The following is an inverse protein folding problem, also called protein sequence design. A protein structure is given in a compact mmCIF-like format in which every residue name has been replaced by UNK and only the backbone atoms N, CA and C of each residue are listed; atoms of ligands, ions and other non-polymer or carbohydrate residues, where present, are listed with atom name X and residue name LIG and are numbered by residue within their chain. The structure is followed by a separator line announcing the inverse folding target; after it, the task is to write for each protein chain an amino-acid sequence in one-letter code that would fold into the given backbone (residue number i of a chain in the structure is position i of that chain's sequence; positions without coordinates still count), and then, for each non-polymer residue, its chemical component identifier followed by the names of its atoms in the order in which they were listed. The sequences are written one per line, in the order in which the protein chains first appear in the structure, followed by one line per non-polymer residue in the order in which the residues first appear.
data_IF_723871167816
#
_entry.id   IF_723871167816
#
_cell.length_a   1.000
_cell.length_b   1.000
_cell.length_c   1.000
_cell.angle_alpha   90.00
_cell.angle_beta   90.00
_cell.angle_gamma   90.00
#
_symmetry.space_group_name_H-M   'P 1'
#
loop_
_entity.id
_entity.type
_entity.pdbx_description
1 polymer ?
#
# COMPACT_ATOMS: atom_id res chain seq x y z
N UNK A 1 -34.88 20.46 -2.32
CA UNK A 1 -33.75 21.05 -2.19
C UNK A 1 -32.91 19.59 -3.15
N UNK A 2 -31.65 19.97 -3.54
CA UNK A 2 -30.78 18.96 -4.76
C UNK A 2 -29.82 18.55 -3.03
N UNK A 3 -30.05 17.14 -2.93
CA UNK A 3 -28.48 16.81 -2.04
C UNK A 3 -27.56 17.53 -2.86
N UNK A 4 -26.35 18.34 -1.83
CA UNK A 4 -25.24 18.77 -1.70
C UNK A 4 -24.00 17.53 -2.68
N UNK A 5 -24.08 16.58 -2.53
CA UNK A 5 -23.55 15.58 -3.24
C UNK A 5 -23.47 15.83 -4.30
N UNK A 6 -24.33 16.34 -5.57
CA UNK A 6 -24.19 16.67 -6.82
C UNK A 6 -22.64 17.30 -6.81
N UNK A 7 -21.88 17.24 -6.37
CA UNK A 7 -20.64 18.04 -6.77
C UNK A 7 -20.14 16.67 -7.65
N UNK A 8 -20.20 15.63 -7.13
CA UNK A 8 -19.55 14.54 -7.56
C UNK A 8 -19.89 13.96 -9.10
N UNK A 9 -21.08 15.18 -9.68
CA UNK A 9 -21.53 15.32 -10.92
C UNK A 9 -20.42 16.15 -11.54
N UNK A 10 -20.38 17.09 -10.97
CA UNK A 10 -19.81 18.40 -11.83
C UNK A 10 -18.02 18.05 -11.87
N UNK A 11 -17.29 16.92 -10.73
CA UNK A 11 -16.42 16.26 -10.71
C UNK A 11 -16.23 15.39 -12.33
N UNK A 12 -17.12 14.28 -12.54
CA UNK A 12 -17.71 13.49 -13.73
C UNK A 12 -17.59 14.37 -14.74
N UNK A 13 -18.10 15.70 -14.78
CA UNK A 13 -18.50 16.61 -15.88
C UNK A 13 -17.01 17.53 -16.55
N UNK A 14 -15.82 17.88 -15.62
CA UNK A 14 -14.93 18.11 -15.66
C UNK A 14 -14.10 17.58 -16.33
N UNK A 15 -14.20 15.75 -16.18
CA UNK A 15 -13.30 14.79 -16.67
C UNK A 15 -13.18 14.85 -18.19
N UNK A 16 -14.63 15.48 -19.08
CA UNK A 16 -15.24 15.18 -20.35
C UNK A 16 -14.75 16.94 -20.88
N UNK A 17 -14.61 16.69 -22.22
CA UNK A 17 -14.85 17.92 -23.30
C UNK A 17 -15.62 18.76 -22.95
N UNK A 18 -14.85 20.64 -23.04
CA UNK A 18 -15.71 21.18 -22.91
C UNK A 18 -17.33 20.61 -23.37
N UNK A 19 -17.22 20.62 -24.22
CA UNK A 19 -18.09 20.43 -25.43
C UNK A 19 -18.70 18.20 -25.49
N UNK A 20 -20.39 18.35 -24.95
CA UNK A 20 -20.41 16.95 -24.50
C UNK A 20 -22.04 17.07 -25.82
N UNK A 21 -22.21 15.30 -25.84
CA UNK A 21 -23.47 15.36 -26.70
C UNK A 21 -24.30 14.27 -25.68
N UNK A 22 -25.53 14.90 -25.42
CA UNK A 22 -26.51 14.23 -24.43
C UNK A 22 -27.40 13.31 -25.10
N UNK A 23 -26.67 12.05 -24.59
CA UNK A 23 -28.05 11.02 -25.32
C UNK A 23 -28.87 10.73 -24.79
N UNK A 24 -28.93 10.63 -23.13
CA UNK A 24 -30.23 10.49 -22.42
C UNK A 24 -30.25 11.24 -21.20
N UNK A 25 -31.51 11.46 -20.65
CA UNK A 25 -31.38 12.19 -19.56
C UNK A 25 -33.61 11.57 -19.49
N UNK A 26 -32.84 11.50 -17.95
CA UNK A 26 -34.08 11.01 -17.61
C UNK A 26 -34.73 11.66 -15.96
N UNK A 27 -35.59 11.99 -15.57
CA UNK A 27 -35.81 12.54 -14.32
C UNK A 27 -36.87 11.71 -13.30
N UNK A 28 -37.01 11.15 -12.22
CA UNK A 28 -38.44 10.25 -11.51
C UNK A 28 -38.13 10.61 -10.24
N UNK A 29 -39.48 10.95 -9.45
CA UNK A 29 -39.21 11.51 -8.18
C UNK A 29 -40.64 10.27 -7.54
N UNK A 30 -40.39 9.39 -7.21
CA UNK A 30 -41.01 8.25 -6.60
C UNK A 30 -41.50 8.87 -5.18
N UNK A 31 -40.66 9.34 -4.36
CA UNK A 31 -40.39 9.38 -2.87
C UNK A 31 -39.53 10.29 -2.53
N UNK A 32 -38.56 10.79 -2.01
CA UNK A 32 -37.77 11.83 -1.30
C UNK A 32 -36.92 12.07 -2.18
N UNK A 33 -36.05 10.99 -3.13
CA UNK A 33 -34.93 11.31 -3.25
C UNK A 33 -35.37 11.69 -5.01
N UNK A 34 -34.48 12.49 -5.60
CA UNK A 34 -34.90 12.62 -7.36
C UNK A 34 -33.81 11.95 -7.58
N UNK A 35 -34.61 10.83 -8.77
CA UNK A 35 -33.30 9.89 -9.25
C UNK A 35 -33.68 10.55 -10.61
N UNK A 36 -32.01 10.61 -11.03
CA UNK A 36 -31.76 11.45 -12.51
C UNK A 36 -30.82 10.48 -13.10
N UNK A 37 -31.08 9.90 -13.97
CA UNK A 37 -30.06 9.88 -15.22
C UNK A 37 -29.69 10.44 -15.91
N UNK A 38 -28.34 10.96 -16.58
CA UNK A 38 -27.66 11.68 -17.82
C UNK A 38 -26.68 10.56 -18.14
N UNK A 39 -26.95 10.27 -19.44
CA UNK A 39 -25.94 9.68 -20.13
C UNK A 39 -25.60 10.84 -21.06
N UNK A 40 -24.06 10.67 -21.63
CA UNK A 40 -23.31 12.03 -22.23
C UNK A 40 -22.17 11.43 -23.21
N UNK A 41 -22.34 11.73 -24.36
CA UNK A 41 -21.16 10.93 -24.93
C UNK A 41 -20.49 11.99 -24.88
N UNK A 42 -19.40 12.10 -25.05
CA UNK A 42 -17.64 12.74 -24.72
C UNK A 42 -17.23 12.78 -25.94
N UNK A 43 -16.63 13.69 -26.92
CA UNK A 43 -16.28 14.65 -28.32
C UNK A 43 -15.09 14.89 -27.78
N UNK A 44 -14.44 14.60 -26.94
CA UNK A 44 -13.07 14.92 -26.85
C UNK A 44 -12.34 13.63 -27.95
N UNK A 45 -11.18 14.52 -28.22
CA UNK A 45 -10.08 14.27 -29.20
C UNK A 45 -9.00 13.72 -28.99
N UNK A 46 -8.09 12.86 -29.10
CA UNK A 46 -6.89 12.29 -28.23
C UNK A 46 -5.76 13.05 -28.14
N UNK A 47 -5.04 13.94 -27.35
CA UNK A 47 -4.11 14.50 -27.35
C UNK A 47 -2.92 14.25 -28.25
N UNK A 48 -2.13 15.39 -28.92
CA UNK A 48 -0.97 14.87 -29.22
C UNK A 48 -0.36 14.51 -28.57
N UNK A 49 0.38 13.55 -29.24
CA UNK A 49 1.64 12.57 -28.34
C UNK A 49 2.34 13.55 -27.75
N UNK A 50 3.06 14.24 -28.30
CA UNK A 50 3.94 15.28 -27.01
C UNK A 50 3.49 15.66 -25.78
N UNK A 51 1.92 16.12 -25.78
CA UNK A 51 1.16 16.66 -24.50
C UNK A 51 1.51 15.43 -23.73
N UNK A 52 0.95 14.06 -24.34
CA UNK A 52 0.77 12.99 -23.88
C UNK A 52 2.57 12.78 -23.09
N UNK A 53 3.60 12.83 -23.51
CA UNK A 53 4.46 12.40 -23.31
C UNK A 53 5.15 13.43 -22.00
N UNK A 54 4.98 14.56 -22.08
CA UNK A 54 5.17 16.03 -21.38
C UNK A 54 4.43 15.38 -20.23
N UNK A 55 3.22 15.21 -20.26
CA UNK A 55 2.71 15.27 -18.85
C UNK A 55 3.23 13.86 -18.39
N UNK A 56 3.37 12.40 -18.87
CA UNK A 56 3.86 11.55 -18.05
C UNK A 56 5.08 11.41 -17.65
N UNK A 57 6.24 12.63 -18.33
CA UNK A 57 7.29 12.89 -17.60
C UNK A 57 7.09 13.46 -16.46
N UNK A 58 6.65 14.77 -16.44
CA UNK A 58 5.61 15.17 -15.40
C UNK A 58 5.48 14.50 -13.43
N UNK A 59 4.64 13.81 -14.24
CA UNK A 59 3.77 12.55 -13.23
C UNK A 59 4.89 11.55 -12.71
N UNK A 60 6.13 11.34 -13.45
CA UNK A 60 7.15 10.38 -13.27
C UNK A 60 8.50 11.64 -12.22
N UNK A 61 8.73 12.72 -12.04
CA UNK A 61 9.17 13.69 -11.96
C UNK A 61 9.86 13.38 -10.41
N UNK A 62 9.04 13.45 -9.63
CA UNK A 62 9.18 13.16 -8.37
C UNK A 62 10.08 11.76 -7.80
N UNK A 63 9.83 10.39 -8.92
CA UNK A 63 10.83 8.79 -8.48
C UNK A 63 11.77 9.11 -9.94
N UNK A 64 11.85 10.01 -10.75
CA UNK A 64 13.15 9.95 -11.41
C UNK A 64 14.67 9.61 -10.93
N UNK A 65 15.02 8.37 -11.63
CA UNK A 65 16.52 8.13 -10.80
C UNK A 65 16.48 7.11 -9.87
N UNK A 66 15.07 6.93 -9.15
CA UNK A 66 14.92 6.34 -8.02
C UNK A 66 15.59 4.85 -8.20
N UNK A 67 14.87 4.76 -9.39
CA UNK A 67 16.36 2.59 -9.32
C UNK A 67 17.34 2.92 -9.21
N UNK A 68 18.34 4.02 -9.44
CA UNK A 68 19.99 4.10 -9.29
C UNK A 68 19.97 4.06 -7.72
N UNK A 69 19.16 3.69 -6.90
CA UNK A 69 19.18 3.64 -5.38
C UNK A 69 19.65 2.23 -5.03
N UNK A 70 20.97 1.97 -4.83
CA UNK A 70 20.87 0.29 -4.74
C UNK A 70 20.59 0.01 -3.27
N UNK A 71 19.67 -1.08 -3.06
CA UNK A 71 19.08 -1.57 -1.56
C UNK A 71 17.97 -0.63 -1.58
N UNK A 72 17.41 -0.12 -2.17
CA UNK A 72 15.81 0.98 -1.81
C UNK A 72 14.97 0.60 -2.33
N UNK A 73 13.69 0.15 -1.84
CA UNK A 73 12.36 -0.12 -2.48
C UNK A 73 11.74 0.84 -2.81
N UNK A 74 11.32 1.71 -3.21
CA UNK A 74 10.30 2.63 -3.14
C UNK A 74 8.44 1.91 -2.83
N UNK A 75 8.23 2.69 -1.91
CA UNK A 75 6.73 1.79 -1.82
C UNK A 75 5.26 2.29 -2.36
N UNK A 76 5.65 2.04 -3.93
CA UNK A 76 4.66 2.75 -4.57
C UNK A 76 3.39 2.18 -4.73
N UNK A 77 2.20 2.49 -5.22
CA UNK A 77 0.94 2.00 -5.50
C UNK A 77 0.91 0.92 -5.99
N UNK A 78 1.49 0.39 -6.85
CA UNK A 78 2.06 -1.14 -7.81
C UNK A 78 2.38 -1.79 -6.58
N UNK A 79 3.36 -1.56 -6.09
CA UNK A 79 4.31 -2.77 -5.08
C UNK A 79 3.18 -2.94 -3.30
N UNK A 80 2.32 -1.69 -3.23
CA UNK A 80 1.31 -1.60 -1.97
C UNK A 80 0.35 -2.53 -2.85
N UNK A 81 -0.26 -2.71 -4.01
CA UNK A 81 -1.63 -3.69 -4.20
C UNK A 81 -1.13 -4.94 -4.66
N UNK A 82 0.48 -5.44 -4.80
CA UNK A 82 0.89 -6.63 -4.66
C UNK A 82 1.01 -7.23 -3.50
N UNK A 83 1.62 -6.30 -2.56
CA UNK A 83 1.82 -6.84 -1.38
C UNK A 83 0.45 -6.60 -0.12
N UNK A 84 -0.48 -6.13 -0.70
CA UNK A 84 -1.77 -5.90 -0.05
C UNK A 84 -1.91 -6.91 0.97
N UNK A 85 -1.99 -7.71 0.80
CA UNK A 85 -2.54 -9.50 1.82
C UNK A 85 -2.01 -9.38 2.52
N UNK A 86 -0.64 -9.87 2.22
CA UNK A 86 0.81 -9.37 3.53
C UNK A 86 0.75 -8.30 4.30
N UNK A 87 0.42 -7.01 3.57
CA UNK A 87 0.61 -5.96 4.48
C UNK A 87 -1.08 -6.17 5.20
N UNK A 88 -1.72 -6.58 4.74
CA UNK A 88 -3.29 -6.35 5.38
C UNK A 88 -2.81 -7.67 7.16
N UNK A 89 -2.09 -8.74 6.92
CA UNK A 89 -1.93 -9.52 7.84
C UNK A 89 -1.10 -9.53 8.90
N UNK A 90 0.14 -8.32 8.58
CA UNK A 90 0.79 -8.26 9.43
C UNK A 90 0.34 -6.89 10.22
N UNK A 91 -0.44 -6.33 9.74
CA UNK A 91 -1.20 -4.71 10.39
C UNK A 91 -1.98 -5.37 11.54
N UNK A 92 -2.64 -6.53 11.34
CA UNK A 92 -3.25 -7.10 12.53
C UNK A 92 -2.86 -7.65 13.53
N UNK A 93 -1.27 -7.92 13.72
CA UNK A 93 -1.03 -7.91 14.68
C UNK A 93 -0.60 -6.64 15.81
N UNK A 94 -1.45 -5.68 15.68
CA UNK A 94 -1.77 -4.48 16.29
C UNK A 94 -3.15 -5.60 17.64
N UNK A 95 -3.71 -6.42 16.93
CA UNK A 95 -4.67 -7.22 17.81
C UNK A 95 -4.42 -7.96 18.75
N UNK A 96 -4.51 -7.83 20.29
CA UNK A 96 -4.09 -9.18 20.92
C UNK A 96 -4.57 -10.04 20.61
N UNK A 97 -5.46 -10.53 20.54
CA UNK A 97 -5.89 -12.24 19.83
C UNK A 97 -5.06 -12.58 18.87
N UNK A 98 -5.15 -11.63 17.34
CA UNK A 98 -4.44 -12.34 16.42
C UNK A 98 -2.57 -12.30 16.72
N UNK A 99 -2.28 -11.04 17.60
CA UNK A 99 -0.64 -11.72 17.60
C UNK A 99 -0.51 -12.69 18.58
N UNK A 100 -1.12 -13.35 19.47
CA UNK A 100 -1.20 -14.94 19.89
C UNK A 100 -1.49 -15.76 19.45
N UNK A 101 -2.21 -15.98 18.62
CA UNK A 101 -2.49 -16.70 17.94
C UNK A 101 -1.12 -16.85 16.60
N UNK A 102 -0.96 -15.81 16.42
CA UNK A 102 0.21 -15.81 15.70
C UNK A 102 2.05 -16.30 16.22
N UNK A 103 1.88 -16.09 17.62
CA UNK A 103 2.86 -16.81 17.87
C UNK A 103 2.62 -18.38 18.59
N UNK A 104 1.18 -18.47 18.35
CA UNK A 104 0.95 -20.05 18.73
C UNK A 104 0.80 -21.28 17.45
N UNK A 105 0.37 -20.65 16.58
CA UNK A 105 -0.95 -21.54 15.51
C UNK A 105 -0.34 -20.26 14.31
N UNK A 106 0.59 -20.14 13.57
CA UNK A 106 0.94 -19.12 12.72
C UNK A 106 0.14 -19.69 11.30
N UNK A 107 -0.05 -21.20 10.86
CA UNK A 107 -0.24 -21.58 9.76
C UNK A 107 -1.80 -21.67 9.55
N UNK A 108 -2.59 -21.99 10.86
CA UNK A 108 -3.99 -21.44 10.61
C UNK A 108 -4.55 -19.86 10.19
N UNK A 109 -3.62 -19.04 10.62
CA UNK A 109 -3.99 -17.46 10.12
C UNK A 109 -3.33 -17.08 8.87
N UNK A 110 -2.32 -18.09 8.13
CA UNK A 110 -1.98 -18.07 7.04
C UNK A 110 -3.06 -18.42 6.32
N UNK A 111 -3.41 -19.34 6.68
CA UNK A 111 -5.21 -19.99 5.62
C UNK A 111 -6.14 -19.15 5.98
N UNK A 112 -6.58 -18.75 7.46
CA UNK A 112 -7.32 -17.53 7.62
C UNK A 112 -7.51 -16.39 6.40
N UNK A 113 -5.99 -16.10 6.38
CA UNK A 113 -5.93 -14.63 6.04
C UNK A 113 -5.60 -14.84 4.27
N UNK A 114 -5.74 -16.59 3.65
CA UNK A 114 -5.62 -16.52 2.24
C UNK A 114 -4.09 -16.03 1.38
N UNK A 115 -3.01 -16.22 2.46
CA UNK A 115 -1.31 -15.89 2.47
C UNK A 115 -0.84 -17.14 1.35
N UNK A 116 -0.28 -16.86 0.49
CA UNK A 116 0.56 -17.20 -0.91
C UNK A 116 1.61 -17.93 -0.62
N UNK A 117 1.90 -19.17 -0.80
CA UNK A 117 3.21 -20.59 -0.24
C UNK A 117 4.53 -18.88 -0.07
N UNK A 118 4.76 -18.72 -1.40
CA UNK A 118 5.92 -17.58 -0.87
C UNK A 118 5.99 -16.29 0.07
N UNK A 119 4.70 -15.79 0.59
CA UNK A 119 4.40 -14.91 1.69
C UNK A 119 4.80 -16.11 3.03
N UNK A 120 4.05 -17.30 2.87
CA UNK A 120 4.37 -17.75 4.15
C UNK A 120 5.82 -18.49 4.29
N UNK A 121 6.12 -18.57 2.96
CA UNK A 121 7.86 -19.06 3.40
C UNK A 121 8.38 -18.10 3.81
N UNK A 122 8.34 -17.14 3.35
CA UNK A 122 8.95 -15.88 4.00
C UNK A 122 8.89 -15.55 5.31
N UNK A 123 7.65 -15.39 5.70
CA UNK A 123 7.07 -15.07 7.22
C UNK A 123 8.02 -16.47 8.33
N UNK A 124 7.80 -17.85 7.64
CA UNK A 124 8.46 -18.54 8.36
C UNK A 124 9.74 -18.52 8.91
N UNK A 125 10.69 -18.49 7.40
CA UNK A 125 12.03 -18.12 7.53
C UNK A 125 12.01 -16.61 8.23
N UNK A 126 11.34 -15.95 8.79
CA UNK A 126 11.97 -14.77 9.05
C UNK A 126 12.80 -13.22 7.99
N UNK A 127 12.33 -13.71 6.60
CA UNK A 127 13.22 -13.36 5.81
C UNK A 127 12.75 -11.93 5.76
N UNK A 128 13.48 -10.86 6.32
CA UNK A 128 13.18 -9.93 6.70
C UNK A 128 13.41 -8.89 5.37
N UNK A 129 14.47 -9.24 4.51
CA UNK A 129 15.08 -8.68 3.14
C UNK A 129 14.52 -9.03 1.96
N UNK A 130 13.83 -10.58 1.77
CA UNK A 130 12.64 -10.69 0.75
C UNK A 130 11.52 -10.31 1.59
N UNK A 131 10.97 -10.28 2.41
CA UNK A 131 9.93 -9.38 2.59
C UNK A 131 9.66 -7.74 2.32
N UNK A 132 10.52 -7.13 2.26
CA UNK A 132 10.76 -6.15 1.71
C UNK A 132 11.12 -6.43 0.54
N UNK A 133 11.73 -7.13 -0.36
CA UNK A 133 11.72 -7.37 -1.73
C UNK A 133 10.31 -7.35 -1.94
N UNK A 134 9.07 -8.44 -1.59
CA UNK A 134 8.25 -8.92 -1.88
C UNK A 134 7.21 -7.63 -1.89
N UNK A 135 7.35 -7.30 -1.37
CA UNK A 135 6.26 -5.53 -0.73
C UNK A 135 5.91 -5.63 0.54
N UNK A 136 6.27 -5.77 1.66
CA UNK A 136 5.82 -5.52 2.74
C UNK A 136 6.62 -4.14 3.22
N UNK A 137 5.59 -3.52 3.65
CA UNK A 137 6.15 -2.27 4.19
C UNK A 137 6.74 -2.23 5.93
N UNK A 138 7.91 -1.28 6.09
CA UNK A 138 8.97 -1.75 7.01
C UNK A 138 7.95 -1.32 8.11
N UNK A 139 7.43 -0.68 8.08
CA UNK A 139 6.88 -0.40 9.51
C UNK A 139 5.82 -1.81 10.15
N UNK A 140 5.10 -2.46 9.35
CA UNK A 140 4.71 -3.89 9.33
C UNK A 140 5.70 -4.85 9.80
N UNK A 141 6.53 -5.08 9.41
CA UNK A 141 7.76 -5.43 9.84
C UNK A 141 8.61 -4.98 11.26
N UNK A 142 8.50 -4.09 11.55
CA UNK A 142 8.74 -3.63 12.85
C UNK A 142 7.25 -4.18 13.66
N UNK A 143 6.74 -4.27 13.73
CA UNK A 143 5.45 -4.61 14.38
C UNK A 143 5.58 -6.29 14.67
N UNK A 144 6.09 -6.55 13.60
CA UNK A 144 6.27 -8.42 13.34
C UNK A 144 7.50 -8.36 14.36
N UNK A 145 8.44 -7.89 14.37
CA UNK A 145 9.31 -7.87 14.79
C UNK A 145 9.49 -7.35 16.47
N UNK A 146 8.70 -6.87 17.36
CA UNK A 146 7.78 -6.23 18.33
C UNK A 146 7.17 -7.76 18.74
N UNK A 147 6.39 -8.58 18.10
CA UNK A 147 5.68 -9.62 18.51
C UNK A 147 6.37 -10.70 18.92
N UNK A 148 7.70 -11.25 17.70
CA UNK A 148 8.35 -12.00 17.72
C UNK A 148 9.82 -11.80 18.56
N UNK A 149 9.71 -10.63 19.63
CA UNK A 149 11.10 -10.57 20.70
C UNK A 149 11.99 -9.82 19.79
N UNK A 150 12.06 -9.02 18.47
CA UNK A 150 13.29 -9.58 17.88
C UNK A 150 13.54 -7.69 17.81
N UNK A 151 14.55 -7.26 18.13
CA UNK A 151 14.40 -5.73 17.97
C UNK A 151 14.67 -4.83 16.36
N UNK A 152 14.66 -3.69 16.46
CA UNK A 152 14.83 -3.19 15.26
C UNK A 152 16.68 -3.27 14.52
N UNK A 153 17.33 -3.60 15.67
CA UNK A 153 18.84 -3.66 15.48
C UNK A 153 19.18 -5.15 14.41
N UNK A 154 18.04 -6.10 15.28
CA UNK A 154 18.12 -7.22 14.53
C UNK A 154 17.72 -7.35 13.08
N UNK A 155 16.51 -6.62 12.53
CA UNK A 155 15.99 -6.57 11.57
C UNK A 155 16.99 -6.15 10.45
N UNK A 156 17.36 -4.68 10.85
CA UNK A 156 18.45 -4.06 10.49
C UNK A 156 19.90 -4.37 9.74
N UNK A 157 20.23 -5.81 10.89
CA UNK A 157 21.38 -6.18 10.77
C UNK A 157 20.93 -7.78 9.77
N UNK A 158 19.98 -8.26 9.83
CA UNK A 158 19.66 -9.32 8.68
C UNK A 158 19.54 -8.90 7.31
N UNK A 159 19.14 -7.77 6.93
CA UNK A 159 18.75 -6.74 6.14
C UNK A 159 20.21 -6.56 5.17
N UNK A 160 21.60 -6.23 6.17
CA UNK A 160 22.51 -6.32 5.14
C UNK A 160 23.15 -7.38 5.20
N UNK A 161 22.62 -8.20 5.86
CA UNK A 161 23.48 -9.69 5.66
C UNK A 161 24.34 -9.71 6.52
N UNK A 162 24.81 -9.38 7.91
CA UNK A 162 25.65 -9.62 8.80
C UNK A 162 25.07 -9.75 10.68
N UNK A 163 26.17 -9.83 11.19
CA UNK A 163 25.56 -10.26 12.77
C UNK A 163 25.27 -9.15 13.58
N UNK A 164 24.17 -8.94 14.25
CA UNK A 164 23.78 -7.83 15.45
C UNK A 164 24.99 -7.33 15.49
N UNK A 165 26.31 -7.93 16.05
CA UNK A 165 28.04 -7.17 17.14
C UNK A 165 28.15 -6.49 15.76
N UNK A 166 28.63 -7.29 14.16
CA UNK A 166 29.37 -6.44 13.18
C UNK A 166 27.80 -5.08 13.09
N UNK A 167 26.94 -5.30 12.94
CA UNK A 167 25.89 -4.01 12.55
C UNK A 167 26.24 -2.93 13.76
N UNK A 168 26.29 -3.02 14.81
CA UNK A 168 26.61 -2.54 16.16
C UNK A 168 27.78 -1.66 15.85
N UNK A 169 28.53 -2.01 15.23
CA UNK A 169 30.33 -1.77 15.36
C UNK A 169 30.02 -0.42 13.90
N UNK A 170 28.89 -0.33 13.53
CA UNK A 170 28.72 0.84 12.56
C UNK A 170 27.93 1.99 12.79
N UNK A 171 27.27 1.52 13.97
CA UNK A 171 26.52 2.82 14.76
C UNK A 171 27.19 3.51 15.91
N UNK A 172 27.27 4.76 15.65
CA UNK A 172 27.80 5.61 17.31
C UNK A 172 27.40 5.80 18.58
N UNK A 173 26.08 5.05 18.74
CA UNK A 173 26.09 4.15 20.04
C UNK A 173 25.03 3.23 19.88
N UNK A 174 25.64 2.37 21.08
CA UNK A 174 25.27 0.96 20.96
C UNK A 174 23.80 0.84 21.87
N UNK A 175 23.27 1.13 20.89
CA UNK A 175 21.55 0.88 21.60
C UNK A 175 20.70 0.37 21.06
N UNK A 176 19.98 -0.72 21.62
CA UNK A 176 18.86 -1.34 21.17
C UNK A 176 17.32 -0.97 21.89
N UNK A 177 16.72 -1.24 20.84
CA UNK A 177 15.39 -0.77 20.73
C UNK A 177 14.29 -1.28 19.80
N UNK A 178 12.74 -0.94 20.36
CA UNK A 178 11.65 -1.44 19.81
C UNK A 178 10.58 -1.02 20.29
N UNK A 179 9.63 -1.48 19.47
CA UNK A 179 8.36 -0.68 19.64
C UNK A 179 7.24 -1.11 20.58
N UNK A 180 7.41 -2.40 21.11
CA UNK A 180 6.97 -3.28 22.30
C UNK A 180 6.42 -1.82 23.19
N UNK A 181 5.20 -2.27 23.32
CA UNK A 181 4.84 -1.51 24.69
C UNK A 181 4.77 -2.17 25.80
N UNK A 182 4.51 -1.78 27.30
CA UNK A 182 4.72 -2.54 28.36
C UNK A 182 3.33 -3.64 27.84
N UNK A 183 3.37 -4.79 28.49
CA UNK A 183 2.68 -5.88 28.82
C UNK A 183 1.50 -5.66 29.78
#
# INVERSE_FOLDING_TARGET
MEGSEVIMWLVMRGALSANVTETWRDYYLPSMTGIATLILENNARLPPVDTLTRHRQHMAQQLAGVEKLPGTYPFTHERSLNGLRLNRFLHRLIEPAWRERFLQSPQSLYAEAGLSEEEQQLLNARDWRGLIQYGASFFLLEKMGAVVGVSNLHIYAAMRGQTLEAFQQTRNQQVTYSVAGKR
#
